data_IF_983891318094
#
_entry.id   IF_983891318094
#
_cell.length_a   1.000
_cell.length_b   1.000
_cell.length_c   1.000
_cell.angle_alpha   90.00
_cell.angle_beta   90.00
_cell.angle_gamma   90.00
#
_symmetry.space_group_name_H-M   'P 1'
#
loop_
_entity.id
_entity.type
_entity.pdbx_description
1 polymer ?
#
# COMPACT_ATOMS: atom_id res chain seq x y z
N UNK A 1 -33.00 0.80 -10.83
CA UNK A 1 -31.68 0.30 -10.44
C UNK A 1 -30.97 0.91 -9.24
N UNK A 2 -30.92 0.32 -8.00
CA UNK A 2 -30.28 0.99 -6.65
C UNK A 2 -28.79 0.32 -7.10
N UNK A 3 -27.91 1.75 -7.09
CA UNK A 3 -26.42 1.68 -7.19
C UNK A 3 -26.03 0.76 -5.41
N UNK A 4 -25.62 0.13 -5.56
CA UNK A 4 -25.19 -0.71 -4.18
C UNK A 4 -24.20 -0.07 -4.13
N UNK A 5 -23.77 1.08 -3.02
CA UNK A 5 -22.35 1.46 -3.12
C UNK A 5 -21.59 0.23 -2.39
N UNK A 6 -20.67 0.19 -2.71
CA UNK A 6 -19.90 -0.80 -2.06
C UNK A 6 -19.14 -0.38 -0.91
N UNK A 7 -19.59 -0.65 0.20
CA UNK A 7 -19.08 -0.28 1.66
C UNK A 7 -17.80 -0.87 1.97
N UNK A 8 -17.13 -0.32 2.00
CA UNK A 8 -16.15 -1.00 3.03
C UNK A 8 -16.32 -2.24 4.03
N UNK A 9 -15.96 -3.75 3.90
CA UNK A 9 -16.14 -4.22 4.86
C UNK A 9 -15.09 -5.01 5.54
N UNK A 10 -15.60 -5.53 7.01
CA UNK A 10 -14.36 -6.38 7.45
C UNK A 10 -14.08 -7.28 6.86
N UNK A 11 -13.15 -8.17 6.89
CA UNK A 11 -12.26 -9.03 6.74
C UNK A 11 -13.17 -10.71 7.15
N UNK A 12 -14.53 -11.39 6.48
CA UNK A 12 -15.14 -12.23 7.42
C UNK A 12 -13.95 -13.07 8.00
N UNK A 13 -14.46 -14.10 9.35
CA UNK A 13 -13.48 -15.03 9.60
C UNK A 13 -13.21 -16.09 8.97
N UNK A 14 -14.87 -16.36 8.09
CA UNK A 14 -15.10 -17.68 6.81
C UNK A 14 -14.55 -16.58 5.70
N UNK A 15 -13.68 -15.81 5.33
CA UNK A 15 -13.29 -15.18 4.13
C UNK A 15 -12.97 -16.25 2.98
N UNK A 16 -12.25 -17.43 3.00
CA UNK A 16 -12.65 -18.68 2.44
C UNK A 16 -13.93 -19.18 1.77
N UNK A 17 -14.92 -18.96 1.72
CA UNK A 17 -16.46 -19.82 2.31
C UNK A 17 -17.57 -18.43 1.23
N UNK A 18 -17.09 -17.16 1.79
CA UNK A 18 -17.35 -15.83 1.43
C UNK A 18 -16.95 -15.83 -0.14
N UNK A 19 -15.55 -16.30 -0.96
CA UNK A 19 -15.11 -15.38 -1.65
C UNK A 19 -15.13 -16.61 -3.00
N UNK A 20 -15.10 -17.76 -2.64
CA UNK A 20 -15.61 -19.07 -3.47
C UNK A 20 -17.16 -18.98 -3.92
N UNK A 21 -18.11 -18.04 -3.37
CA UNK A 21 -18.99 -17.70 -3.69
C UNK A 21 -19.13 -16.65 -4.84
N UNK A 22 -18.17 -15.32 -5.16
CA UNK A 22 -18.27 -14.65 -5.83
C UNK A 22 -17.40 -14.99 -7.24
N UNK A 23 -18.34 -15.81 -8.18
CA UNK A 23 -17.61 -16.21 -9.35
C UNK A 23 -17.22 -15.40 -10.27
N UNK A 24 -16.52 -14.34 -9.90
CA UNK A 24 -16.21 -13.01 -10.87
C UNK A 24 -14.92 -13.01 -11.13
N UNK A 25 -13.86 -13.60 -9.98
CA UNK A 25 -13.07 -13.82 -10.29
C UNK A 25 -12.17 -15.30 -11.03
N UNK A 26 -11.54 -14.88 -11.97
CA UNK A 26 -10.97 -16.20 -12.82
C UNK A 26 -9.67 -16.02 -12.28
N UNK A 27 -8.91 -17.34 -12.38
CA UNK A 27 -7.54 -17.69 -12.00
C UNK A 27 -6.52 -16.88 -13.11
N UNK A 28 -7.66 -16.33 -14.14
CA UNK A 28 -6.80 -16.09 -15.65
C UNK A 28 -6.44 -14.41 -15.67
N UNK A 29 -6.71 -13.62 -14.39
CA UNK A 29 -6.53 -12.22 -14.62
C UNK A 29 -5.52 -11.87 -13.53
N UNK A 30 -4.58 -10.85 -13.54
CA UNK A 30 -4.05 -10.72 -12.23
C UNK A 30 -4.63 -9.94 -11.14
N UNK A 31 -4.70 -10.26 -10.18
CA UNK A 31 -5.34 -9.41 -8.99
C UNK A 31 -4.56 -8.21 -8.69
N UNK A 32 -4.87 -6.83 -8.42
CA UNK A 32 -3.85 -5.67 -8.06
C UNK A 32 -4.49 -6.06 -6.56
N UNK A 33 -3.73 -5.94 -5.48
CA UNK A 33 -4.26 -5.69 -4.06
C UNK A 33 -3.45 -4.35 -3.26
N UNK A 34 -4.06 -3.61 -3.09
CA UNK A 34 -3.54 -2.56 -2.63
C UNK A 34 -3.78 -2.07 -1.34
N UNK A 35 -2.47 -1.88 -0.62
CA UNK A 35 -2.56 -1.76 0.71
C UNK A 35 -2.34 -0.76 1.01
N UNK A 36 -2.90 0.16 2.27
CA UNK A 36 -2.87 1.32 2.44
C UNK A 36 -3.01 0.98 4.06
N UNK A 37 -1.95 2.04 4.86
CA UNK A 37 -1.38 1.94 6.09
C UNK A 37 -2.92 2.57 6.62
N UNK A 38 -2.95 4.26 6.27
CA UNK A 38 -3.96 4.87 7.25
C UNK A 38 -5.64 4.44 6.57
N UNK A 39 -6.56 4.44 7.89
CA UNK A 39 -8.01 4.50 7.32
C UNK A 39 -8.35 5.70 6.44
N UNK A 40 -8.23 6.74 7.03
CA UNK A 40 -8.52 7.75 5.91
C UNK A 40 -8.18 7.95 4.60
N UNK A 41 -7.07 7.61 4.14
CA UNK A 41 -6.63 7.09 2.71
C UNK A 41 -7.17 5.76 2.36
N UNK A 42 -7.26 4.90 3.04
CA UNK A 42 -8.12 4.05 2.56
C UNK A 42 -9.53 4.29 2.02
N UNK A 43 -10.48 5.01 3.08
CA UNK A 43 -12.07 5.82 3.07
C UNK A 43 -12.21 6.47 1.49
N UNK A 44 -11.07 7.74 1.80
CA UNK A 44 -11.29 8.50 0.62
C UNK A 44 -11.02 7.60 -0.93
N UNK A 45 -9.76 7.01 -0.90
CA UNK A 45 -9.52 6.20 -2.35
C UNK A 45 -10.42 5.21 -2.61
N UNK A 46 -11.15 4.60 -1.72
CA UNK A 46 -12.42 3.95 -1.65
C UNK A 46 -13.78 4.75 -2.59
N UNK A 47 -13.91 5.51 -1.90
CA UNK A 47 -14.76 6.51 -2.38
C UNK A 47 -14.61 7.20 -3.76
N UNK A 48 -13.26 7.19 -4.05
CA UNK A 48 -12.65 7.59 -5.29
C UNK A 48 -13.12 6.54 -6.85
N UNK A 49 -12.14 5.44 -6.62
CA UNK A 49 -12.60 4.40 -7.00
C UNK A 49 -13.52 3.82 -7.50
N UNK A 50 -14.76 3.88 -6.23
CA UNK A 50 -16.32 3.27 -6.86
C UNK A 50 -16.89 4.69 -7.44
N UNK A 51 -16.86 5.64 -7.50
CA UNK A 51 -16.54 6.70 -8.69
C UNK A 51 -16.31 6.67 -9.76
N UNK A 52 -14.88 6.27 -9.97
CA UNK A 52 -14.09 5.98 -10.95
C UNK A 52 -13.79 4.80 -11.31
N UNK A 53 -14.69 3.99 -11.56
CA UNK A 53 -14.63 2.34 -11.98
C UNK A 53 -13.87 1.73 -12.95
N UNK A 54 -13.32 2.79 -13.91
CA UNK A 54 -12.53 2.39 -15.20
C UNK A 54 -11.56 2.61 -14.71
N UNK A 55 -10.81 3.19 -14.42
CA UNK A 55 -9.14 3.60 -13.71
C UNK A 55 -8.45 2.24 -13.43
N UNK A 56 -9.35 1.33 -12.54
CA UNK A 56 -8.99 0.27 -12.21
C UNK A 56 -9.41 -1.09 -12.60
N UNK A 57 -9.25 -2.11 -13.10
CA UNK A 57 -9.65 -3.29 -13.45
C UNK A 57 -9.34 -4.57 -12.46
N UNK A 58 -10.09 -5.44 -11.74
CA UNK A 58 -9.87 -6.87 -10.69
C UNK A 58 -8.76 -5.96 -9.45
N UNK A 59 -9.11 -5.59 -8.91
CA UNK A 59 -8.40 -4.94 -7.78
C UNK A 59 -9.09 -4.98 -6.46
N UNK A 60 -8.47 -4.85 -5.46
CA UNK A 60 -8.91 -4.92 -4.27
C UNK A 60 -8.17 -4.07 -2.92
N UNK A 61 -8.65 -3.23 -2.43
CA UNK A 61 -8.06 -2.48 -1.34
C UNK A 61 -7.71 -2.75 0.14
N UNK A 62 -7.40 -2.71 0.64
CA UNK A 62 -6.95 -3.09 2.07
C UNK A 62 -6.39 -2.69 2.62
N UNK A 63 -6.85 -2.17 4.42
CA UNK A 63 -6.28 -1.35 5.10
C UNK A 63 -6.18 -2.14 6.42
N UNK A 64 -5.10 -2.45 7.51
CA UNK A 64 -4.70 -2.77 8.50
C UNK A 64 -5.24 -1.65 9.59
N UNK A 65 -5.21 -0.18 9.28
CA UNK A 65 -5.44 0.47 9.47
C UNK A 65 -3.85 1.14 10.63
N UNK A 66 -2.79 1.02 10.24
CA UNK A 66 -1.92 0.59 10.70
C UNK A 66 -0.84 -0.53 10.82
N UNK A 67 -0.95 -1.04 11.71
CA UNK A 67 -0.38 -2.58 11.99
C UNK A 67 -1.25 -3.68 11.56
N UNK A 68 -1.06 -4.42 10.32
CA UNK A 68 -2.14 -5.79 10.47
C UNK A 68 -2.49 -6.80 11.69
N UNK A 69 -3.76 -7.08 11.68
CA UNK A 69 -3.77 -8.25 12.45
C UNK A 69 -3.39 -9.29 12.30
N UNK A 70 -3.77 -10.70 13.12
CA UNK A 70 -3.60 -11.90 11.98
C UNK A 70 -3.86 -12.09 11.08
N UNK A 71 -5.56 -11.98 11.11
CA UNK A 71 -6.93 -12.54 10.23
C UNK A 71 -6.52 -11.43 8.80
N UNK A 72 -6.27 -10.35 8.73
CA UNK A 72 -5.42 -9.77 7.33
C UNK A 72 -4.46 -9.99 7.02
N UNK A 73 -3.44 -10.59 7.22
CA UNK A 73 -2.14 -11.37 7.02
C UNK A 73 -2.53 -12.94 6.95
N UNK A 74 -3.30 -13.82 6.99
CA UNK A 74 -3.88 -14.42 7.02
C UNK A 74 -4.31 -14.68 5.53
N UNK A 75 -5.33 -13.80 5.76
CA UNK A 75 -6.47 -13.69 4.40
C UNK A 75 -5.55 -12.61 3.12
N UNK A 76 -4.61 -12.26 3.07
CA UNK A 76 -3.74 -12.09 1.94
C UNK A 76 -2.70 -12.96 1.45
N UNK A 77 -2.49 -13.76 2.83
CA UNK A 77 -1.67 -15.22 2.17
C UNK A 77 -2.29 -16.37 1.54
N UNK A 78 -3.65 -16.45 2.11
CA UNK A 78 -4.70 -17.20 1.12
C UNK A 78 -4.66 -16.63 0.08
N UNK A 79 -5.09 -15.27 -0.25
CA UNK A 79 -5.10 -14.56 -1.67
C UNK A 79 -4.07 -14.83 -3.10
N UNK A 80 -2.87 -15.00 -2.32
CA UNK A 80 -1.18 -15.16 -3.07
C UNK A 80 -1.56 -16.26 -3.52
N UNK A 81 -2.01 -17.41 -2.74
CA UNK A 81 -1.85 -19.22 -2.85
C UNK A 81 -3.43 -19.42 -4.05
N UNK A 82 -4.43 -18.20 -4.15
CA UNK A 82 -5.39 -18.77 -4.72
C UNK A 82 -5.27 -17.46 -5.78
N UNK A 83 -5.23 -16.83 -6.20
CA UNK A 83 -5.00 -16.01 -6.94
C UNK A 83 -3.50 -15.29 -7.59
N UNK A 84 -3.57 -15.22 -8.83
CA UNK A 84 -2.48 -13.99 -9.30
C UNK A 84 -2.13 -12.90 -8.94
N UNK A 85 -2.09 -12.46 -7.25
CA UNK A 85 -2.28 -11.38 -6.59
C UNK A 85 -1.29 -10.35 -7.21
N UNK A 86 -0.70 -9.26 -6.79
CA UNK A 86 0.42 -8.24 -7.30
C UNK A 86 0.22 -7.54 -5.83
N UNK A 87 0.99 -7.32 -4.65
CA UNK A 87 0.58 -6.61 -3.42
C UNK A 87 1.52 -5.23 -4.06
N UNK A 88 0.65 -3.98 -3.72
CA UNK A 88 1.03 -2.93 -3.77
C UNK A 88 1.19 -2.20 -2.59
N UNK A 89 2.16 -1.80 -1.34
CA UNK A 89 1.63 -1.35 -0.52
C UNK A 89 2.47 -0.37 -0.38
N UNK A 90 1.13 0.64 0.23
CA UNK A 90 1.74 2.24 0.28
C UNK A 90 1.03 2.63 1.77
N UNK A 91 2.75 2.77 2.45
CA UNK A 91 2.89 3.37 3.95
C UNK A 91 3.63 4.40 3.55
N UNK A 92 3.51 5.18 5.28
CA UNK A 92 4.53 6.76 5.02
C UNK A 92 6.02 6.25 4.96
N UNK A 93 6.62 7.32 4.75
CA UNK A 93 8.22 7.42 4.48
C UNK A 93 8.93 6.87 6.15
N UNK A 94 8.33 7.19 6.88
CA UNK A 94 8.78 6.75 8.18
C UNK A 94 9.28 5.46 8.74
N UNK A 95 10.18 5.69 9.94
CA UNK A 95 10.37 4.16 10.79
C UNK A 95 9.27 2.98 11.33
N UNK A 96 7.80 4.06 10.86
CA UNK A 96 7.01 3.14 11.57
C UNK A 96 6.39 2.62 10.26
N UNK A 97 6.03 3.34 9.31
CA UNK A 97 5.58 2.81 7.92
C UNK A 97 6.54 1.76 6.92
N UNK A 98 7.69 1.73 7.04
CA UNK A 98 8.48 0.65 7.10
C UNK A 98 8.19 -0.70 8.14
N UNK A 99 8.19 0.15 9.19
CA UNK A 99 7.79 -1.53 9.93
C UNK A 99 6.50 -2.33 10.13
N UNK A 100 5.76 -1.64 9.51
CA UNK A 100 4.29 -1.86 8.96
C UNK A 100 4.55 -2.88 7.96
N UNK A 101 5.39 -2.08 6.80
CA UNK A 101 5.96 -3.00 5.50
C UNK A 101 5.95 -4.29 5.87
N UNK A 102 7.49 -4.72 6.64
CA UNK A 102 8.39 -5.72 7.00
C UNK A 102 7.18 -6.61 7.44
N UNK A 103 5.69 -6.00 8.33
CA UNK A 103 4.94 -7.25 8.88
C UNK A 103 4.47 -8.23 7.38
N UNK A 104 3.79 -7.36 6.20
CA UNK A 104 3.29 -7.77 5.39
C UNK A 104 4.57 -8.51 4.34
N UNK A 105 5.70 -8.19 4.70
CA UNK A 105 7.44 -8.51 3.56
C UNK A 105 7.02 -10.15 3.85
N UNK A 106 7.06 -10.42 5.03
CA UNK A 106 7.01 -11.22 6.07
C UNK A 106 6.68 -12.54 5.61
N UNK A 107 5.07 -12.05 5.67
CA UNK A 107 3.93 -12.95 4.96
C UNK A 107 3.79 -13.22 3.48
N UNK A 108 3.91 -12.32 2.73
CA UNK A 108 3.52 -12.36 1.37
C UNK A 108 4.50 -12.54 1.02
N UNK A 109 4.70 -13.55 -0.42
CA UNK A 109 5.90 -14.05 -1.36
C UNK A 109 6.06 -12.80 -1.94
N UNK A 110 5.81 -11.81 -2.62
CA UNK A 110 5.45 -10.74 -3.36
C UNK A 110 5.00 -9.48 -3.15
N UNK A 111 6.00 -8.31 -2.26
CA UNK A 111 5.07 -7.03 -2.02
C UNK A 111 5.81 -6.43 -2.23
N UNK A 112 5.42 -5.44 -3.16
CA UNK A 112 5.98 -3.87 -3.35
C UNK A 112 6.12 -2.79 -2.42
N UNK A 113 7.07 -2.40 -2.22
CA UNK A 113 7.04 -0.76 -1.42
C UNK A 113 6.91 -0.56 -2.44
N UNK A 114 5.67 0.93 -2.33
CA UNK A 114 5.26 1.54 -3.19
C UNK A 114 4.66 2.56 -2.22
N UNK A 115 5.15 2.86 -1.28
CA UNK A 115 5.20 3.79 -0.39
C UNK A 115 4.98 5.61 -0.65
N UNK A 116 5.29 6.13 0.61
CA UNK A 116 4.97 7.39 -0.03
C UNK A 116 6.95 8.57 0.36
N UNK A 117 7.29 8.54 -0.87
CA UNK A 117 8.76 8.52 -1.13
C UNK A 117 9.36 9.77 -0.54
N UNK A 118 9.89 10.11 0.62
CA UNK A 118 10.24 11.15 1.11
C UNK A 118 10.83 12.81 -0.53
N UNK A 119 11.40 11.98 -1.57
CA UNK A 119 11.77 12.55 -2.45
C UNK A 119 10.41 12.91 -3.46
N UNK A 120 9.32 12.46 -3.46
CA UNK A 120 8.47 12.37 -4.06
C UNK A 120 6.94 13.74 -4.00
N UNK A 121 7.59 13.85 -2.66
CA UNK A 121 6.53 15.11 -2.02
C UNK A 121 7.26 16.30 -2.09
N UNK A 122 6.61 17.34 -1.96
CA UNK A 122 6.75 18.78 -1.98
C UNK A 122 8.03 18.96 -0.46
N UNK A 123 8.99 19.18 -0.61
CA UNK A 123 9.90 19.45 0.88
C UNK A 123 9.33 20.40 1.79
N UNK A 124 8.30 21.48 1.62
CA UNK A 124 7.38 22.22 2.74
C UNK A 124 6.79 21.83 3.23
N UNK A 125 6.14 20.21 3.00
CA UNK A 125 5.62 19.29 3.15
C UNK A 125 6.02 18.29 4.18
N UNK A 126 7.40 18.38 4.18
CA UNK A 126 7.75 17.44 5.23
C UNK A 126 8.15 17.68 6.79
N UNK A 127 8.08 16.85 7.59
CA UNK A 127 8.32 16.86 8.83
C UNK A 127 9.41 16.65 9.34
N UNK A 128 9.95 17.24 10.30
CA UNK A 128 11.00 16.62 11.27
C UNK A 128 11.09 15.19 11.71
N UNK A 129 12.21 14.06 11.57
CA UNK A 129 12.21 13.04 12.96
C UNK A 129 12.66 13.84 14.21
N UNK A 130 11.85 12.89 14.80
CA UNK A 130 12.15 12.96 15.99
C UNK A 130 13.71 11.95 16.99
N UNK A 131 13.77 12.33 17.84
CA UNK A 131 15.36 11.33 18.52
C UNK A 131 14.77 9.88 18.39
N UNK A 132 13.64 9.42 18.30
CA UNK A 132 13.20 8.22 19.13
C UNK A 132 12.70 7.56 17.64
N UNK A 133 12.63 8.45 16.37
CA UNK A 133 12.48 8.00 15.22
C UNK A 133 13.99 7.63 14.94
N UNK A 134 15.18 8.46 14.88
CA UNK A 134 16.50 8.37 14.67
C UNK A 134 16.77 6.87 15.49
N UNK A 135 16.76 6.52 16.86
CA UNK A 135 17.01 5.68 17.10
C UNK A 135 16.64 4.73 16.77
N UNK A 136 15.00 4.73 16.44
CA UNK A 136 14.25 3.16 15.66
C UNK A 136 15.32 3.01 13.77
N UNK A 137 15.50 4.07 13.82
CA UNK A 137 15.65 4.25 11.82
C UNK A 137 17.13 3.40 12.13
N UNK A 138 18.08 3.79 13.33
CA UNK A 138 19.65 3.21 13.10
C UNK A 138 19.28 1.40 13.28
N UNK A 139 18.58 1.11 14.18
CA UNK A 139 18.17 -0.27 14.63
C UNK A 139 17.66 -0.91 13.45
N UNK A 140 16.83 0.07 12.73
CA UNK A 140 16.19 -0.86 11.57
C UNK A 140 17.25 -0.96 10.06
N UNK A 141 18.11 -0.05 10.30
CA UNK A 141 19.32 -0.27 9.51
C UNK A 141 19.64 -1.49 8.82
N UNK A 142 20.37 -1.86 9.59
CA UNK A 142 20.67 -3.45 10.08
C UNK A 142 19.87 -4.76 9.86
N UNK A 143 18.50 -4.67 9.45
CA UNK A 143 18.18 -5.52 9.16
C UNK A 143 16.72 -5.27 7.44
N UNK A 144 17.48 -3.69 6.78
CA UNK A 144 16.81 -3.11 5.75
C UNK A 144 17.01 -4.00 4.56
N UNK A 145 18.12 -4.14 4.51
CA UNK A 145 18.92 -4.95 3.23
C UNK A 145 17.96 -5.83 2.64
N UNK A 146 17.45 -6.97 3.58
CA UNK A 146 16.63 -7.71 3.76
C UNK A 146 15.17 -7.81 3.08
N UNK A 147 14.49 -6.34 3.08
CA UNK A 147 13.80 -5.55 2.28
C UNK A 147 13.39 -4.87 1.34
N UNK A 148 14.76 -5.20 0.61
CA UNK A 148 15.08 -4.67 -0.40
C UNK A 148 15.53 -2.97 -0.80
N UNK A 149 16.16 -2.80 -1.97
CA UNK A 149 17.01 -1.31 -1.94
C UNK A 149 16.29 -0.25 -2.21
N UNK A 150 14.75 -0.32 -2.25
CA UNK A 150 13.75 0.98 -1.90
C UNK A 150 13.38 1.50 -0.17
N UNK A 151 13.20 0.03 0.14
CA UNK A 151 13.48 0.77 1.74
C UNK A 151 14.32 1.12 2.39
N UNK A 152 15.57 0.41 1.90
CA UNK A 152 17.10 1.07 2.56
C UNK A 152 17.33 2.38 1.69
N UNK A 153 16.71 2.63 0.63
CA UNK A 153 17.13 3.98 0.63
C UNK A 153 16.14 4.78 1.35
N UNK A 154 14.70 4.80 1.33
CA UNK A 154 13.90 5.65 2.10
C UNK A 154 14.54 5.78 3.11
N UNK A 155 15.17 4.73 4.17
CA UNK A 155 15.46 4.69 5.51
C UNK A 155 16.70 5.84 6.12
N UNK A 156 17.46 5.78 4.43
CA UNK A 156 18.49 6.63 4.50
C UNK A 156 18.71 8.14 4.14
N UNK A 157 17.43 7.83 3.02
CA UNK A 157 17.23 9.46 3.20
C UNK A 157 16.71 10.13 4.50
N UNK A 158 15.55 9.78 5.08
CA UNK A 158 15.33 10.32 6.22
C UNK A 158 16.18 10.48 7.40
N UNK A 159 16.96 9.27 7.39
CA UNK A 159 18.44 9.85 8.42
C UNK A 159 19.15 11.11 7.73
N UNK A 160 20.13 10.92 6.05
CA UNK A 160 20.36 12.34 6.18
C UNK A 160 19.64 13.39 5.95
N UNK A 161 18.37 13.30 5.93
CA UNK A 161 17.54 14.37 5.63
C UNK A 161 17.01 14.84 7.20
N UNK A 162 16.72 14.32 7.68
CA UNK A 162 16.33 14.39 9.32
C UNK A 162 15.00 14.79 8.97
N UNK A 163 14.24 14.19 7.84
CA UNK A 163 12.98 14.54 7.60
C UNK A 163 12.02 13.03 7.28
N UNK A 164 10.72 13.61 6.97
CA UNK A 164 9.73 12.18 6.93
C UNK A 164 8.64 12.84 5.99
N UNK A 165 8.07 12.08 5.08
CA UNK A 165 6.43 12.47 4.63
C UNK A 165 5.52 11.68 4.68
N UNK A 166 4.33 11.76 4.99
CA UNK A 166 3.09 11.72 5.52
C UNK A 166 2.08 11.24 4.08
N UNK A 167 1.73 9.97 3.76
CA UNK A 167 0.96 10.07 2.40
C UNK A 167 -0.22 11.01 2.18
N UNK A 168 -1.01 11.43 3.18
CA UNK A 168 -1.64 12.67 3.45
C UNK A 168 -1.56 13.69 3.63
N UNK A 169 0.06 14.05 2.84
CA UNK A 169 0.79 15.73 3.31
C UNK A 169 1.33 16.18 1.74
N UNK A 170 1.05 14.97 0.88
CA UNK A 170 1.67 15.47 -0.56
C UNK A 170 0.44 16.44 -1.26
N UNK A 171 1.22 17.71 -1.45
CA UNK A 171 0.86 18.96 -1.82
C UNK A 171 -0.09 19.77 -0.99
N UNK A 172 0.13 20.55 -0.29
CA UNK A 172 -0.28 21.79 0.21
C UNK A 172 -1.64 22.52 -1.11
N UNK A 173 -0.87 22.76 -1.71
CA UNK A 173 -1.65 23.40 -2.86
C UNK A 173 -2.86 22.91 -3.97
N UNK A 174 -3.81 21.53 -3.37
CA UNK A 174 -4.51 21.20 -3.77
C UNK A 174 -5.38 20.27 -3.24
N UNK A 175 -6.39 20.30 -2.77
CA UNK A 175 -6.48 19.91 -1.53
C UNK A 175 -6.98 18.46 -1.24
N UNK A 176 -7.15 17.49 -2.34
CA UNK A 176 -7.85 16.14 -2.04
C UNK A 176 -7.36 15.26 -3.16
N UNK A 177 -6.96 15.44 -4.66
CA UNK A 177 -6.37 14.73 -5.40
C UNK A 177 -5.16 14.31 -5.88
N UNK A 178 -3.77 14.76 -4.79
CA UNK A 178 -2.62 14.65 -4.69
C UNK A 178 -2.12 12.91 -4.84
N UNK A 179 -2.85 12.50 -3.07
CA UNK A 179 -2.37 11.34 -2.77
C UNK A 179 -2.78 9.81 -3.60
N UNK A 180 -4.15 10.11 -4.16
CA UNK A 180 -4.67 9.26 -5.20
C UNK A 180 -4.47 9.37 -6.51
N UNK A 181 -4.44 10.29 -6.58
CA UNK A 181 -3.35 10.40 -8.31
C UNK A 181 -2.19 10.04 -8.10
N UNK A 182 -1.24 9.71 -7.32
CA UNK A 182 -0.10 9.29 -7.00
C UNK A 182 -0.10 7.87 -6.50
N UNK A 183 -1.06 7.36 -5.99
CA UNK A 183 -1.17 5.90 -5.53
C UNK A 183 -1.61 5.90 -7.07
N UNK A 184 -2.86 5.96 -8.04
CA UNK A 184 -3.06 5.32 -9.46
C UNK A 184 -2.00 5.56 -10.06
N UNK A 185 -0.86 6.78 -9.86
CA UNK A 185 0.61 6.82 -11.21
C UNK A 185 1.12 5.55 -10.75
N UNK A 186 1.40 5.22 -9.48
CA UNK A 186 2.34 3.88 -8.88
C UNK A 186 1.98 2.93 -9.06
N UNK A 187 0.41 2.41 -9.70
CA UNK A 187 -0.02 1.36 -9.52
C UNK A 187 0.10 1.22 -11.22
N UNK A 188 -0.22 2.32 -11.86
CA UNK A 188 0.12 2.12 -13.58
C UNK A 188 1.63 1.70 -13.51
N UNK A 189 2.32 2.49 -13.43
CA UNK A 189 3.69 2.28 -13.50
C UNK A 189 4.29 0.91 -13.74
N UNK A 190 3.63 0.21 -12.03
CA UNK A 190 3.59 -1.19 -11.95
C UNK A 190 3.01 -2.53 -12.86
N UNK A 191 1.59 -2.30 -13.55
CA UNK A 191 1.58 -2.62 -13.99
C UNK A 191 1.56 -2.66 -15.27
N UNK A 192 2.58 -1.84 -16.00
CA UNK A 192 2.83 -1.36 -17.07
C UNK A 192 4.47 -2.72 -17.47
N UNK A 193 5.40 -2.31 -16.10
CA UNK A 193 6.11 -3.39 -15.85
C UNK A 193 6.00 -4.78 -16.02
N UNK A 194 4.96 -5.31 -15.55
CA UNK A 194 4.43 -6.26 -15.80
C UNK A 194 3.79 -6.93 -17.06
N UNK A 195 3.23 -5.94 -17.94
CA UNK A 195 2.80 -5.82 -19.54
C UNK A 195 4.37 -6.33 -20.48
N UNK A 196 5.59 -5.59 -20.40
CA UNK A 196 6.64 -5.97 -20.76
C UNK A 196 7.36 -7.42 -20.58
N UNK A 197 7.32 -7.86 -18.64
CA UNK A 197 7.84 -8.92 -18.86
C UNK A 197 7.73 -10.37 -19.68
N UNK A 198 6.33 -10.34 -20.40
CA UNK A 198 5.82 -11.15 -20.77
C UNK A 198 5.54 -11.16 -22.41
N UNK A 199 6.22 -10.21 -23.35
CA UNK A 199 6.39 -9.80 -24.45
C UNK A 199 8.09 -10.14 -24.72
#
# INVERSE_FOLDING_TARGET
MTRSKTEPMLIPIDYTDCLHQTRSITNTTSLIVIIVEKDSVFQYLCSYLSRHKSLLSNFLVVTGKGYSDGLTLRFLAWLQDKFQASFLGFFDSDVYGINIYKQYHRKLKIVHYCGTYLMDSDPSSWLSISARDISVMINLCNKCSEMGLLVQRELTRGLFLFKKSEINVTNLHDHQLDYVDYILKKVEERNIFKKRAYT
#
